data_IF_892605071915
#
_entry.id   IF_892605071915
#
_cell.length_a   1.000
_cell.length_b   1.000
_cell.length_c   1.000
_cell.angle_alpha   90.00
_cell.angle_beta   90.00
_cell.angle_gamma   90.00
#
_symmetry.space_group_name_H-M   'P 1'
#
loop_
_entity.id
_entity.type
_entity.pdbx_description
1 polymer ?
#
# COMPACT_ATOMS: atom_id res chain seq x y z
N UNK A 1 -10.79 -1.85 18.73
CA UNK A 1 -10.59 -0.74 18.15
C UNK A 1 -9.37 -1.25 17.30
N UNK A 2 -9.02 -0.10 16.29
CA UNK A 2 -7.81 -0.70 15.29
C UNK A 2 -6.78 0.26 15.31
N UNK A 3 -5.49 -0.59 15.39
CA UNK A 3 -4.33 0.18 15.27
C UNK A 3 -3.40 0.25 14.47
N UNK A 4 -3.04 1.22 13.77
CA UNK A 4 -2.49 1.25 12.25
C UNK A 4 -0.85 1.43 12.98
N UNK A 5 -0.45 0.37 11.80
CA UNK A 5 1.24 0.75 11.82
C UNK A 5 1.99 1.07 10.66
N UNK A 6 2.80 2.06 10.96
CA UNK A 6 2.80 2.83 9.51
C UNK A 6 4.16 1.59 8.75
N UNK A 7 4.14 0.82 7.50
CA UNK A 7 5.08 0.14 6.89
C UNK A 7 6.38 0.76 6.46
N UNK A 8 5.82 1.65 5.58
CA UNK A 8 6.57 2.18 4.46
C UNK A 8 6.08 3.81 3.73
N UNK A 9 6.57 4.08 2.84
CA UNK A 9 5.97 5.27 2.03
C UNK A 9 6.71 5.24 0.78
N UNK A 10 5.52 5.00 -0.32
CA UNK A 10 6.20 5.98 -1.51
C UNK A 10 6.07 6.97 -2.18
N UNK A 11 6.84 7.77 -2.25
CA UNK A 11 6.79 9.50 -2.71
C UNK A 11 6.11 9.05 -4.21
N UNK A 12 5.24 10.27 -4.50
CA UNK A 12 4.31 10.72 -5.68
C UNK A 12 5.02 11.87 -6.12
N UNK A 13 4.92 12.60 -5.68
CA UNK A 13 5.55 13.89 -5.46
C UNK A 13 5.83 14.82 -4.32
N UNK A 14 6.05 16.08 -4.72
CA UNK A 14 6.74 16.73 -4.05
C UNK A 14 5.76 17.41 -2.68
N UNK A 15 4.30 16.90 -2.71
CA UNK A 15 3.08 17.07 -1.61
C UNK A 15 2.77 16.10 -1.68
N UNK A 16 2.62 14.48 -2.58
CA UNK A 16 1.73 13.56 -2.31
C UNK A 16 2.73 12.38 -1.91
N UNK A 17 1.92 11.81 -1.05
CA UNK A 17 2.97 10.17 -1.03
C UNK A 17 1.39 8.98 -0.93
N UNK A 18 2.26 8.38 -0.84
CA UNK A 18 0.98 7.03 -0.38
C UNK A 18 1.86 6.51 0.75
N UNK A 19 1.12 6.21 1.99
CA UNK A 19 1.39 5.54 3.24
C UNK A 19 0.65 3.95 3.18
N UNK A 20 1.78 3.37 3.36
CA UNK A 20 1.41 1.64 3.84
C UNK A 20 1.50 1.40 4.94
N UNK A 21 0.38 1.14 5.45
CA UNK A 21 0.24 0.98 6.89
C UNK A 21 -0.57 -0.28 6.87
N UNK A 22 -0.18 -1.07 8.03
CA UNK A 22 -0.79 -2.30 8.22
C UNK A 22 -1.68 -2.36 9.60
N UNK A 23 -2.93 -2.84 9.97
CA UNK A 23 -3.68 -2.93 11.31
C UNK A 23 -4.86 -4.25 11.29
N UNK A 24 -5.08 -4.64 12.24
CA UNK A 24 -6.44 -5.36 12.31
C UNK A 24 -7.64 -4.66 12.67
N UNK A 25 -8.77 -5.42 11.55
CA UNK A 25 -9.86 -4.95 11.41
C UNK A 25 -10.81 -6.11 11.94
N UNK A 26 -11.86 -6.20 12.61
CA UNK A 26 -12.74 -7.45 12.99
C UNK A 26 -11.79 -8.47 13.45
N UNK A 27 -10.93 -8.67 13.64
CA UNK A 27 -9.60 -9.82 14.10
C UNK A 27 -8.94 -10.10 12.70
N UNK A 28 -9.08 -9.16 11.36
CA UNK A 28 -8.98 -9.82 9.99
C UNK A 28 -7.20 -8.58 9.95
N UNK A 29 -6.16 -9.37 9.90
CA UNK A 29 -4.76 -8.62 9.22
C UNK A 29 -5.00 -7.85 7.92
N UNK A 30 -5.01 -6.38 7.90
CA UNK A 30 -5.20 -5.75 6.62
C UNK A 30 -4.30 -4.76 6.54
N UNK A 31 -4.08 -4.15 5.12
CA UNK A 31 -2.79 -3.26 4.59
C UNK A 31 -3.74 -2.36 3.93
N UNK A 32 -3.85 -1.34 4.19
CA UNK A 32 -4.05 0.24 4.14
C UNK A 32 -3.27 1.29 3.06
N UNK A 33 -3.15 0.92 1.66
CA UNK A 33 -2.55 1.70 0.91
C UNK A 33 -3.27 3.37 0.45
N UNK A 34 -2.49 3.98 1.09
CA UNK A 34 -3.63 5.65 0.59
C UNK A 34 -2.84 6.88 0.62
N UNK A 35 -3.56 7.60 -0.51
CA UNK A 35 -2.46 8.78 -1.09
C UNK A 35 -2.41 9.66 0.32
N UNK A 36 -1.80 10.57 0.82
CA UNK A 36 -2.02 11.04 1.44
C UNK A 36 -1.32 12.33 0.97
N UNK A 37 -2.13 13.70 0.95
CA UNK A 37 -1.61 14.97 0.29
C UNK A 37 -0.94 15.56 1.33
N UNK A 38 0.05 16.03 1.70
CA UNK A 38 0.71 16.52 2.34
C UNK A 38 0.29 15.96 4.38
N UNK A 39 0.00 16.33 5.26
CA UNK A 39 -0.49 15.20 6.18
C UNK A 39 -1.95 14.73 6.18
N UNK A 40 -2.20 14.81 5.37
CA UNK A 40 -4.31 14.49 5.19
C UNK A 40 -4.43 13.72 4.79
N UNK A 41 -5.09 12.56 4.80
CA UNK A 41 -5.35 11.17 3.75
C UNK A 41 -6.11 11.58 2.67
N UNK A 42 -6.57 11.41 2.02
CA UNK A 42 -7.25 11.36 0.71
C UNK A 42 -8.11 9.77 0.34
N UNK A 43 -9.22 10.56 -0.24
CA UNK A 43 -10.12 9.30 -0.22
C UNK A 43 -9.04 8.45 -1.73
N UNK A 44 -8.20 8.54 -2.15
CA UNK A 44 -7.79 7.42 -3.02
C UNK A 44 -6.74 6.71 -2.34
N UNK A 45 -7.27 5.42 -2.52
CA UNK A 45 -6.16 4.25 -1.56
C UNK A 45 -7.07 2.63 -1.91
N UNK A 46 -6.64 2.10 -1.26
CA UNK A 46 -7.26 0.65 -1.18
C UNK A 46 -6.65 -0.20 0.24
N UNK A 47 -7.70 -1.02 0.46
CA UNK A 47 -7.43 -1.85 1.71
C UNK A 47 -7.47 -3.32 1.35
N UNK A 48 -6.52 -3.99 1.86
CA UNK A 48 -6.61 -5.41 1.17
C UNK A 48 -6.42 -6.47 2.66
N UNK A 49 -6.87 -7.67 2.42
CA UNK A 49 -6.34 -8.41 3.74
C UNK A 49 -4.96 -8.85 3.41
N UNK A 50 -4.97 -9.90 4.04
CA UNK A 50 -3.58 -10.56 3.61
C UNK A 50 -3.00 -11.54 2.54
N UNK A 51 -4.34 -12.06 2.10
CA UNK A 51 -4.58 -13.13 0.94
C UNK A 51 -4.31 -12.51 0.04
N UNK A 52 -5.50 -10.89 0.12
CA UNK A 52 -5.07 -10.01 -1.49
C UNK A 52 -3.51 -9.49 -1.68
N UNK A 53 -2.89 -9.48 -0.68
CA UNK A 53 -1.28 -8.72 -0.56
C UNK A 53 -0.52 -9.33 -1.07
N UNK A 54 -0.76 -11.26 -0.44
CA UNK A 54 0.19 -12.05 -1.63
C UNK A 54 0.05 -12.37 -2.76
N UNK A 55 -1.23 -12.56 -3.91
CA UNK A 55 -1.74 -12.50 -4.50
C UNK A 55 -1.32 -11.36 -5.37
N UNK A 56 -1.34 -9.91 -4.81
CA UNK A 56 -0.71 -8.20 -5.58
C UNK A 56 0.67 -8.46 -5.38
N UNK A 57 1.85 -9.57 -4.71
CA UNK A 57 2.84 -8.87 -4.31
C UNK A 57 3.12 -9.92 -5.40
N UNK A 58 2.54 -11.34 -5.63
CA UNK A 58 3.43 -11.83 -7.14
C UNK A 58 2.72 -11.27 -8.16
N UNK A 59 2.15 -10.16 -8.62
CA UNK A 59 1.77 -9.26 -9.72
C UNK A 59 2.67 -8.99 -9.95
N UNK A 60 2.77 -7.79 -9.12
CA UNK A 60 4.03 -6.98 -9.02
C UNK A 60 5.15 -7.58 -9.51
N UNK A 61 5.67 -8.88 -9.00
CA UNK A 61 6.93 -9.02 -9.27
C UNK A 61 6.82 -9.51 -11.04
N UNK A 62 6.08 -9.96 -11.32
CA UNK A 62 5.82 -10.07 -12.93
C UNK A 62 6.04 -8.60 -13.50
N UNK A 63 5.33 -7.53 -13.31
CA UNK A 63 5.85 -5.77 -13.31
C UNK A 63 7.21 -5.63 -13.63
N UNK A 64 8.10 -6.02 -12.23
CA UNK A 64 9.25 -5.52 -12.11
C UNK A 64 10.06 -6.63 -13.21
N UNK A 65 9.95 -7.99 -13.44
CA UNK A 65 10.74 -8.52 -14.58
C UNK A 65 10.14 -8.29 -15.32
N UNK A 66 9.17 -7.47 -15.98
CA UNK A 66 9.12 -6.64 -17.92
C UNK A 66 10.19 -5.83 -17.54
N UNK A 67 9.98 -4.79 -16.48
CA UNK A 67 11.05 -3.46 -17.13
C UNK A 67 12.31 -4.06 -17.10
N UNK A 68 12.86 -5.32 -16.35
CA UNK A 68 14.08 -5.57 -16.21
C UNK A 68 14.55 -6.18 -17.47
N UNK A 69 12.87 -6.79 -18.51
CA UNK A 69 13.38 -6.81 -19.69
C UNK A 69 13.72 -5.53 -20.59
N UNK A 70 13.16 -4.98 -20.68
CA UNK A 70 12.81 -3.61 -21.56
C UNK A 70 14.14 -3.16 -20.95
N UNK A 71 15.15 -2.63 -19.69
CA UNK A 71 15.77 -2.16 -19.19
C UNK A 71 17.92 -2.58 -20.04
#
# INVERSE_FOLDING_TARGET
MTEWKLIGRIPRDSKNEWMVKTGTYWNIDVVDIRLFAGDKPTKKGIRLNIQEIEILKKILEKVKGEEENEG
#
